data_IF_463354737272
#
_entry.id   IF_463354737272
#
_cell.length_a   1.000
_cell.length_b   1.000
_cell.length_c   1.000
_cell.angle_alpha   90.00
_cell.angle_beta   90.00
_cell.angle_gamma   90.00
#
_symmetry.space_group_name_H-M   'P 1'
#
loop_
_entity.id
_entity.type
_entity.pdbx_description
1 polymer ?
#
# COMPACT_ATOMS: atom_id res chain seq x y z
N UNK A 1 1.47 -26.41 -18.91
CA UNK A 1 1.57 -25.51 -17.16
C UNK A 1 0.58 -25.22 -16.90
N UNK A 2 0.41 -24.94 -15.56
CA UNK A 2 -0.49 -24.13 -14.25
C UNK A 2 -0.43 -22.78 -14.25
N UNK A 3 -1.18 -22.13 -14.76
CA UNK A 3 -0.87 -20.63 -14.07
C UNK A 3 -1.73 -20.08 -13.17
N UNK A 4 -1.24 -19.16 -11.68
CA UNK A 4 -1.59 -18.60 -11.17
C UNK A 4 -2.06 -17.20 -12.26
N UNK A 5 -3.11 -16.49 -11.74
CA UNK A 5 -3.30 -15.22 -12.02
C UNK A 5 -3.44 -14.26 -11.10
N UNK A 6 -2.54 -13.42 -11.53
CA UNK A 6 -2.47 -11.94 -10.45
C UNK A 6 -3.39 -10.86 -11.50
N UNK A 7 -4.56 -10.29 -10.29
CA UNK A 7 -5.57 -9.25 -10.58
C UNK A 7 -4.76 -8.32 -9.67
N UNK A 8 -4.84 -7.11 -10.62
CA UNK A 8 -4.28 -5.96 -9.83
C UNK A 8 -5.50 -4.72 -10.58
N UNK A 9 -6.10 -3.78 -9.30
CA UNK A 9 -7.65 -3.07 -9.85
C UNK A 9 -6.46 -1.86 -9.67
N UNK A 10 -6.11 -0.77 -10.45
CA UNK A 10 -6.01 0.04 -10.54
C UNK A 10 -6.31 1.02 -11.36
N UNK A 11 -6.13 2.78 -11.55
CA UNK A 11 -6.12 3.09 -12.69
C UNK A 11 -4.89 3.95 -13.12
N UNK A 12 -3.44 2.81 -12.83
CA UNK A 12 -2.30 3.66 -12.78
C UNK A 12 -1.80 2.76 -13.69
N UNK A 13 -0.24 2.51 -13.91
CA UNK A 13 0.66 1.97 -14.08
C UNK A 13 1.21 0.71 -13.43
N UNK A 14 0.66 -0.10 -12.58
CA UNK A 14 0.87 -0.76 -11.22
C UNK A 14 2.30 -0.95 -10.69
N UNK A 15 3.30 -1.37 -11.97
CA UNK A 15 4.42 -1.77 -11.75
C UNK A 15 5.65 -0.39 -11.78
N UNK A 16 5.37 0.84 -11.81
CA UNK A 16 5.77 2.10 -12.06
C UNK A 16 6.08 2.32 -9.82
N UNK A 17 5.22 1.93 -9.09
CA UNK A 17 4.89 1.56 -7.85
C UNK A 17 6.05 0.81 -7.31
N UNK A 18 6.98 0.92 -6.59
CA UNK A 18 8.00 0.33 -6.30
C UNK A 18 7.73 -0.43 -5.07
N UNK A 19 6.60 -0.68 -4.49
CA UNK A 19 6.06 -1.42 -3.44
C UNK A 19 5.40 -2.30 -3.74
N UNK A 20 4.76 -2.44 -4.87
CA UNK A 20 4.19 -2.90 -5.88
C UNK A 20 4.60 -4.45 -6.63
N UNK A 21 5.33 -3.09 -7.28
CA UNK A 21 6.87 -4.01 -7.87
C UNK A 21 7.33 -5.04 -7.01
N UNK A 22 7.90 -4.48 -6.25
CA UNK A 22 8.34 -5.27 -4.92
C UNK A 22 8.08 -6.57 -4.67
N UNK A 23 6.57 -6.22 -4.11
CA UNK A 23 5.30 -7.44 -3.53
C UNK A 23 4.99 -8.32 -4.67
N UNK A 24 4.86 -8.18 -5.84
CA UNK A 24 4.53 -8.88 -7.47
C UNK A 24 5.79 -10.09 -7.42
N UNK A 25 7.07 -9.23 -7.43
CA UNK A 25 8.58 -10.20 -6.86
C UNK A 25 8.62 -11.15 -6.12
N UNK A 26 8.69 -10.25 -5.03
CA UNK A 26 7.68 -11.92 -3.77
C UNK A 26 7.05 -12.90 -4.30
N UNK A 27 5.99 -12.37 -4.39
CA UNK A 27 4.58 -13.06 -4.62
C UNK A 27 5.14 -14.18 -5.75
N UNK A 28 5.49 -13.69 -6.95
CA UNK A 28 6.46 -14.60 -8.10
C UNK A 28 7.30 -15.75 -7.88
N UNK A 29 8.28 -14.96 -6.79
CA UNK A 29 9.32 -15.96 -6.49
C UNK A 29 8.82 -17.04 -5.41
N UNK A 30 7.83 -17.01 -4.48
CA UNK A 30 6.80 -17.86 -4.08
C UNK A 30 5.98 -18.82 -4.59
N UNK A 31 5.10 -18.12 -5.55
CA UNK A 31 4.71 -19.30 -6.62
C UNK A 31 5.19 -20.02 -7.49
N UNK A 32 6.26 -19.24 -7.72
CA UNK A 32 7.44 -20.75 -8.94
C UNK A 32 8.06 -21.67 -8.01
N UNK A 33 8.02 -21.33 -6.30
CA UNK A 33 8.56 -22.16 -5.38
C UNK A 33 7.64 -23.54 -5.49
N UNK A 34 6.27 -23.23 -5.82
CA UNK A 34 5.00 -24.20 -5.20
C UNK A 34 5.25 -24.92 -6.70
N UNK A 35 5.99 -24.36 -7.86
CA UNK A 35 5.68 -25.35 -9.32
C UNK A 35 4.50 -24.68 -10.26
N UNK A 36 4.54 -23.61 -9.83
CA UNK A 36 3.33 -23.14 -10.93
C UNK A 36 3.94 -21.73 -11.55
N UNK A 37 3.32 -21.31 -12.71
CA UNK A 37 3.89 -19.99 -13.18
C UNK A 37 3.19 -18.50 -12.93
N UNK A 38 3.08 -17.55 -12.77
CA UNK A 38 2.74 -16.32 -12.92
C UNK A 38 1.97 -15.77 -13.98
N UNK A 39 0.89 -15.70 -13.84
CA UNK A 39 0.47 -14.58 -14.86
C UNK A 39 -0.18 -13.50 -14.41
N UNK A 40 0.41 -12.01 -14.52
CA UNK A 40 -0.14 -10.80 -14.31
C UNK A 40 -0.75 -9.92 -15.59
N UNK A 41 -2.31 -9.63 -14.30
CA UNK A 41 -3.34 -8.95 -15.44
C UNK A 41 -3.32 -8.12 -14.54
N UNK A 42 -4.28 -7.01 -15.62
CA UNK A 42 -5.04 -5.55 -15.57
C UNK A 42 -6.06 -5.64 -15.21
N UNK A 43 -7.27 -5.02 -14.55
CA UNK A 43 -8.14 -5.55 -14.54
C UNK A 43 -9.21 -3.58 -14.26
N UNK A 44 -9.77 -3.48 -15.25
CA UNK A 44 -10.55 -2.16 -14.86
C UNK A 44 -11.61 -2.07 -14.59
N UNK A 45 -12.54 -2.99 -14.75
CA UNK A 45 -13.72 -3.95 -14.17
C UNK A 45 -13.95 -5.28 -13.34
N UNK A 46 -15.00 -5.14 -12.90
CA UNK A 46 -15.04 -7.05 -12.19
C UNK A 46 -15.56 -7.73 -13.31
N UNK A 47 -16.33 -6.90 -14.42
CA UNK A 47 -16.87 -8.03 -15.57
C UNK A 47 -15.65 -8.67 -16.49
N UNK A 48 -14.52 -8.53 -16.62
CA UNK A 48 -13.38 -8.68 -16.86
C UNK A 48 -13.09 -9.88 -16.07
N UNK A 49 -13.11 -10.04 -14.83
CA UNK A 49 -12.48 -11.16 -14.19
C UNK A 49 -12.88 -12.30 -14.40
N UNK A 50 -14.34 -12.60 -14.50
CA UNK A 50 -15.16 -13.53 -14.63
C UNK A 50 -14.79 -14.08 -15.85
N UNK A 51 -14.16 -13.71 -17.44
CA UNK A 51 -14.00 -13.93 -18.27
C UNK A 51 -12.71 -14.07 -18.61
N UNK A 52 -11.57 -13.59 -17.33
CA UNK A 52 -10.20 -13.92 -17.89
C UNK A 52 -10.31 -15.58 -16.92
N UNK A 53 -10.48 -15.59 -15.70
CA UNK A 53 -10.24 -16.40 -14.93
C UNK A 53 -11.16 -18.17 -15.66
N UNK A 54 -12.16 -18.25 -16.19
CA UNK A 54 -12.42 -18.94 -17.51
C UNK A 54 -12.08 -19.75 -18.10
N UNK A 55 -11.03 -18.42 -18.73
CA UNK A 55 -10.44 -18.70 -20.55
C UNK A 55 -9.07 -18.91 -20.35
N UNK A 56 -8.30 -18.94 -19.16
CA UNK A 56 -6.79 -18.91 -18.88
C UNK A 56 -6.18 -20.43 -18.23
N UNK A 57 -7.76 -21.49 -17.75
CA UNK A 57 -7.17 -22.37 -16.94
C UNK A 57 -6.42 -22.19 -15.97
N UNK A 58 -6.50 -21.12 -15.41
CA UNK A 58 -5.88 -21.23 -14.07
C UNK A 58 -6.16 -21.96 -12.62
N UNK A 59 -5.05 -22.23 -11.97
CA UNK A 59 -5.57 -23.13 -10.62
C UNK A 59 -6.00 -22.28 -9.81
N UNK A 60 -5.54 -20.97 -9.61
CA UNK A 60 -6.17 -20.35 -8.50
C UNK A 60 -5.59 -18.49 -8.82
N UNK A 61 -6.34 -17.86 -8.04
CA UNK A 61 -6.14 -16.31 -8.38
C UNK A 61 -5.85 -15.35 -7.00
N UNK A 62 -4.97 -14.59 -7.43
CA UNK A 62 -5.01 -13.70 -6.11
C UNK A 62 -5.02 -12.24 -7.05
N UNK A 63 -6.17 -11.77 -6.13
CA UNK A 63 -6.38 -9.74 -6.09
C UNK A 63 -5.85 -9.12 -4.97
N UNK A 64 -4.94 -8.19 -5.89
CA UNK A 64 -4.76 -6.92 -4.95
C UNK A 64 -5.15 -5.72 -4.97
N UNK A 65 -5.56 -5.21 -4.24
CA UNK A 65 -6.12 -4.06 -4.07
C UNK A 65 -7.28 -3.68 -3.11
N UNK A 66 -8.35 -1.79 -3.36
CA UNK A 66 -9.47 -2.33 -2.41
C UNK A 66 -10.63 -2.72 -3.17
N UNK A 67 -11.26 -3.69 -1.96
CA UNK A 67 -12.19 -4.72 -3.04
C UNK A 67 -13.66 -4.11 -2.04
N UNK A 68 -14.63 -4.06 -3.11
CA UNK A 68 -16.11 -3.63 -2.57
C UNK A 68 -17.14 -4.69 -2.53
N UNK A 69 -18.19 -4.83 -2.32
CA UNK A 69 -19.19 -5.63 -2.54
C UNK A 69 -19.05 -6.64 -3.35
N UNK A 70 -18.24 -6.36 -4.27
CA UNK A 70 -17.88 -7.48 -5.65
C UNK A 70 -17.18 -8.26 -5.10
N UNK A 71 -16.68 -8.49 -4.36
CA UNK A 71 -16.10 -9.76 -3.65
C UNK A 71 -16.78 -11.50 -3.43
N UNK A 72 -17.54 -10.65 -3.12
CA UNK A 72 -19.11 -12.27 -3.10
C UNK A 72 -19.27 -12.41 -4.20
N UNK A 73 -19.89 -11.56 -5.07
CA UNK A 73 -20.24 -11.97 -6.24
C UNK A 73 -19.07 -12.83 -7.06
N UNK A 74 -17.86 -12.41 -7.10
CA UNK A 74 -16.29 -12.77 -7.54
C UNK A 74 -16.37 -14.35 -6.79
N UNK A 75 -16.28 -14.79 -5.73
CA UNK A 75 -16.42 -16.16 -4.79
C UNK A 75 -17.56 -17.02 -5.46
N UNK A 76 -18.73 -16.14 -5.75
CA UNK A 76 -20.01 -16.73 -5.79
C UNK A 76 -20.00 -17.54 -7.41
N UNK A 77 -19.71 -16.43 -8.66
CA UNK A 77 -19.43 -16.81 -9.85
C UNK A 77 -18.26 -17.78 -9.94
N UNK A 78 -17.05 -17.48 -9.83
CA UNK A 78 -15.68 -18.30 -10.03
C UNK A 78 -15.16 -19.32 -8.71
N UNK A 79 -15.55 -20.82 -9.11
CA UNK A 79 -15.24 -21.85 -7.92
C UNK A 79 -13.83 -22.61 -7.97
N UNK A 80 -12.54 -21.30 -8.32
CA UNK A 80 -11.14 -21.75 -8.00
C UNK A 80 -10.34 -21.25 -6.73
N UNK A 81 -9.68 -21.60 -6.34
CA UNK A 81 -9.08 -21.03 -5.37
C UNK A 81 -8.54 -19.72 -5.17
N UNK A 82 -9.24 -18.90 -4.55
CA UNK A 82 -8.96 -17.51 -4.32
C UNK A 82 -8.35 -16.23 -3.51
N UNK A 83 -7.59 -15.52 -3.47
CA UNK A 83 -7.22 -14.61 -2.23
C UNK A 83 -7.09 -13.12 -3.00
N UNK A 84 -7.49 -12.54 -1.88
CA UNK A 84 -7.76 -11.09 -1.52
C UNK A 84 -6.54 -10.60 -0.93
N UNK A 85 -5.95 -9.48 -1.59
CA UNK A 85 -5.06 -8.71 -0.86
C UNK A 85 -5.28 -7.12 -0.50
N UNK A 86 -5.57 -6.71 0.45
CA UNK A 86 -5.89 -5.50 0.71
C UNK A 86 -7.06 -5.38 1.78
N UNK A 87 -7.67 -4.37 2.03
CA UNK A 87 -8.75 -3.75 2.99
C UNK A 87 -9.91 -4.61 2.39
N UNK A 88 -10.67 -5.22 3.28
CA UNK A 88 -12.14 -5.20 2.90
C UNK A 88 -12.79 -4.20 2.91
N UNK A 89 -13.44 -3.45 1.96
CA UNK A 89 -14.14 -2.40 1.65
C UNK A 89 -15.24 -2.26 1.45
N UNK A 90 -15.46 -1.76 3.30
CA UNK A 90 -16.64 -1.48 3.92
C UNK A 90 -16.21 0.35 3.47
N UNK A 91 -16.34 1.05 2.25
CA UNK A 91 -16.29 2.62 1.67
C UNK A 91 -14.86 2.65 1.68
N UNK A 92 -14.19 2.54 2.02
CA UNK A 92 -12.78 3.28 2.09
C UNK A 92 -11.78 2.16 1.63
N UNK A 93 -10.60 2.88 1.02
CA UNK A 93 -9.46 2.56 0.04
C UNK A 93 -8.80 2.54 0.90
N UNK A 94 -7.48 1.38 0.90
CA UNK A 94 -5.98 1.32 1.43
C UNK A 94 -5.78 3.13 2.24
N UNK A 95 -5.37 3.71 1.52
CA UNK A 95 -5.22 5.42 1.77
C UNK A 95 -6.25 6.14 3.27
N UNK A 96 -7.32 5.93 2.80
CA UNK A 96 -8.31 6.12 3.98
C UNK A 96 -7.91 5.29 5.50
N UNK A 97 -7.81 3.79 5.58
CA UNK A 97 -7.15 3.31 6.83
C UNK A 97 -5.83 3.69 7.20
N UNK A 98 -4.76 4.12 6.02
CA UNK A 98 -3.76 4.40 6.80
C UNK A 98 -3.96 6.43 7.73
N UNK A 99 -5.01 7.04 6.69
CA UNK A 99 -5.59 7.94 7.76
C UNK A 99 -5.76 7.81 8.85
N UNK A 100 -6.95 6.74 8.94
CA UNK A 100 -7.64 6.72 10.15
C UNK A 100 -7.12 6.07 11.34
N UNK A 101 -6.59 5.42 10.86
CA UNK A 101 -4.97 4.63 12.05
C UNK A 101 -3.96 6.22 12.69
N UNK A 102 -3.48 6.90 11.74
CA UNK A 102 -3.08 8.32 12.17
C UNK A 102 -3.92 9.06 12.99
N UNK A 103 -5.19 9.30 12.34
CA UNK A 103 -6.14 9.70 13.25
C UNK A 103 -6.40 9.59 14.42
N UNK A 104 -6.68 8.17 14.58
CA UNK A 104 -7.23 7.45 15.87
C UNK A 104 -5.42 8.17 16.79
N UNK A 105 -4.32 7.73 16.38
CA UNK A 105 -3.31 7.86 17.35
C UNK A 105 -3.41 9.08 17.43
N UNK A 106 -3.65 10.25 16.55
CA UNK A 106 -3.57 11.59 17.16
C UNK A 106 -4.27 12.14 18.25
N UNK A 107 -5.36 11.25 18.13
CA UNK A 107 -6.86 11.40 19.26
C UNK A 107 -6.67 11.19 20.38
N UNK A 108 -5.78 9.69 20.36
CA UNK A 108 -5.47 9.32 22.14
C UNK A 108 -4.25 9.85 23.10
N UNK A 109 -3.34 10.51 22.12
CA UNK A 109 -2.41 11.51 22.31
C UNK A 109 -3.17 13.02 22.68
N UNK A 110 -4.46 13.33 22.00
CA UNK A 110 -4.66 14.52 22.66
C UNK A 110 -5.22 15.22 21.49
N UNK A 111 -4.31 14.88 20.52
CA UNK A 111 -4.07 16.22 19.37
C UNK A 111 -5.45 16.11 18.84
N UNK A 112 -5.95 17.33 18.47
CA UNK A 112 -7.15 17.34 16.84
C UNK A 112 -6.21 17.70 15.93
N UNK A 113 -6.35 17.15 15.08
CA UNK A 113 -5.72 16.99 13.55
C UNK A 113 -6.86 18.12 12.63
N UNK A 114 -6.70 19.32 12.37
CA UNK A 114 -7.45 20.24 11.97
C UNK A 114 -7.61 19.58 10.36
N UNK A 115 -9.07 19.94 10.01
CA UNK A 115 -9.42 19.29 8.39
C UNK A 115 -8.35 19.85 7.30
N UNK A 116 -7.91 21.09 7.49
CA UNK A 116 -7.27 21.47 6.33
C UNK A 116 -5.71 21.10 6.41
N UNK A 117 -5.09 20.19 6.97
CA UNK A 117 -4.10 19.70 7.30
C UNK A 117 -4.22 18.15 6.34
N UNK A 118 -5.47 17.80 6.15
CA UNK A 118 -5.52 16.79 5.65
C UNK A 118 -5.48 16.86 3.90
N UNK A 119 -4.71 16.79 3.07
CA UNK A 119 -4.29 17.51 2.26
C UNK A 119 -3.96 16.29 0.67
N UNK A 120 -5.28 16.23 -0.03
CA UNK A 120 -4.69 15.12 -1.02
C UNK A 120 -3.72 16.26 -1.90
N UNK A 121 -2.91 15.26 -2.36
CA UNK A 121 -1.63 15.71 -3.29
C UNK A 121 -1.73 15.77 -4.93
N UNK A 122 -2.91 14.89 -5.08
CA UNK A 122 -3.77 14.76 -6.57
C UNK A 122 -3.19 16.08 -7.35
N UNK A 123 -2.57 16.14 -8.47
CA UNK A 123 -3.23 17.22 -9.01
C UNK A 123 -2.80 18.39 -8.18
N UNK A 124 -1.99 18.69 -7.41
CA UNK A 124 -1.84 19.96 -6.47
C UNK A 124 0.24 20.18 -7.28
N UNK A 125 -0.17 21.44 -6.66
CA UNK A 125 1.36 21.99 -6.66
C UNK A 125 1.98 21.79 -5.11
N UNK A 126 3.02 20.73 -5.03
CA UNK A 126 3.17 20.52 -3.72
C UNK A 126 4.23 21.44 -2.96
N UNK A 127 5.04 22.69 -3.68
CA UNK A 127 6.00 23.51 -3.08
C UNK A 127 5.00 24.67 -3.08
N UNK A 128 3.78 24.82 -2.91
CA UNK A 128 2.65 25.74 -3.08
C UNK A 128 2.00 25.26 -1.43
N UNK A 129 2.44 24.21 -1.81
CA UNK A 129 1.24 23.48 -0.47
C UNK A 129 2.39 23.47 0.79
N UNK A 130 3.69 23.22 0.70
CA UNK A 130 4.92 23.61 1.44
C UNK A 130 4.67 24.94 1.88
N UNK A 131 5.04 25.85 1.37
CA UNK A 131 5.09 27.23 1.72
C UNK A 131 3.87 27.91 2.47
N UNK A 132 2.37 27.38 1.99
CA UNK A 132 0.97 27.59 2.66
C UNK A 132 1.85 27.14 4.44
N UNK A 133 1.88 25.87 4.06
CA UNK A 133 2.07 25.06 5.28
C UNK A 133 2.95 25.26 6.70
N UNK A 134 4.15 26.09 6.19
CA UNK A 134 5.08 27.11 6.68
C UNK A 134 4.93 28.46 7.42
N UNK A 135 3.95 29.12 6.60
CA UNK A 135 3.56 30.76 6.72
C UNK A 135 2.36 30.13 7.37
N UNK A 136 1.27 29.40 7.66
CA UNK A 136 0.08 29.10 9.00
C UNK A 136 0.34 29.71 9.76
N UNK A 137 -0.84 30.31 10.61
CA UNK A 137 -0.31 31.05 11.70
C UNK A 137 -0.10 30.08 13.58
N UNK A 138 -0.18 28.49 12.84
CA UNK A 138 0.78 27.67 13.57
C UNK A 138 1.26 26.65 12.80
N UNK A 139 2.63 27.22 12.15
CA UNK A 139 3.48 26.42 11.45
C UNK A 139 3.18 24.68 11.22
N UNK A 140 3.16 23.92 10.08
CA UNK A 140 3.09 22.60 10.37
C UNK A 140 4.76 22.67 10.39
N UNK A 141 4.85 21.61 11.46
CA UNK A 141 6.64 21.21 11.82
C UNK A 141 6.77 19.63 11.40
N UNK A 142 5.66 19.02 11.06
CA UNK A 142 5.67 17.46 11.21
C UNK A 142 4.31 16.72 9.63
N UNK A 143 4.74 16.41 8.98
CA UNK A 143 4.08 15.70 8.14
C UNK A 143 4.10 14.31 8.04
N UNK A 144 2.85 13.36 7.94
CA UNK A 144 2.63 12.14 7.44
C UNK A 144 2.35 11.67 6.42
N UNK A 145 2.68 10.96 5.27
CA UNK A 145 2.22 10.92 4.00
C UNK A 145 1.69 9.19 4.13
N UNK A 146 1.16 9.16 3.56
CA UNK A 146 0.11 7.69 3.20
C UNK A 146 0.65 6.69 1.99
N UNK A 147 1.99 7.16 1.84
CA UNK A 147 2.62 6.23 0.77
C UNK A 147 4.18 6.93 0.76
N UNK A 148 5.22 6.57 0.79
CA UNK A 148 6.76 6.73 0.78
C UNK A 148 7.07 7.60 -0.68
N UNK A 149 6.44 7.28 -1.64
CA UNK A 149 6.77 7.89 -2.99
C UNK A 149 5.91 9.84 -2.69
N UNK A 150 5.08 9.70 -2.03
CA UNK A 150 4.49 10.92 -1.27
C UNK A 150 5.84 11.56 -0.84
N UNK A 151 6.00 11.18 0.01
CA UNK A 151 6.86 11.47 0.97
C UNK A 151 8.46 12.03 0.07
N UNK A 152 8.52 10.88 -0.72
CA UNK A 152 10.01 11.47 -1.70
C UNK A 152 9.35 13.14 -2.53
N UNK A 153 8.44 13.38 -3.19
CA UNK A 153 7.60 14.64 -3.82
C UNK A 153 7.89 15.75 -2.69
N UNK A 154 7.42 15.64 -0.96
CA UNK A 154 7.35 16.72 -0.16
C UNK A 154 9.49 16.71 -0.17
N UNK A 155 9.84 15.48 -0.26
CA UNK A 155 11.68 16.04 -0.32
C UNK A 155 12.16 16.94 -1.24
N UNK A 156 11.61 16.59 -2.49
CA UNK A 156 11.91 17.02 -3.77
C UNK A 156 11.96 18.67 -3.85
N UNK A 157 10.43 19.14 -3.21
CA UNK A 157 9.74 20.14 -3.04
C UNK A 157 10.38 20.91 -2.09
N UNK A 158 10.84 20.58 -0.58
CA UNK A 158 11.62 21.04 0.21
C UNK A 158 13.07 21.80 -0.21
N UNK A 159 13.75 20.71 -1.00
CA UNK A 159 14.69 20.90 -1.48
C UNK A 159 15.34 22.39 -2.30
N UNK A 160 13.69 22.20 -3.45
CA UNK A 160 13.70 23.28 -4.30
C UNK A 160 13.58 24.63 -3.33
N UNK A 161 13.10 24.57 -2.72
CA UNK A 161 12.47 25.55 -1.71
C UNK A 161 13.09 26.05 -0.90
N UNK A 162 14.66 25.54 -0.33
CA UNK A 162 15.19 25.71 0.68
C UNK A 162 14.87 25.35 1.86
N UNK A 163 13.79 24.29 2.36
CA UNK A 163 13.59 23.83 3.14
C UNK A 163 14.25 22.63 4.09
N UNK A 164 14.44 22.37 5.23
CA UNK A 164 15.17 20.95 5.47
C UNK A 164 14.22 20.23 5.93
N UNK A 165 14.70 18.79 5.68
CA UNK A 165 14.18 17.78 6.21
C UNK A 165 15.22 17.52 7.22
N UNK A 166 15.35 17.11 8.56
CA UNK A 166 14.08 16.97 9.44
C UNK A 166 13.51 18.46 9.94
N UNK A 167 14.41 19.37 10.08
CA UNK A 167 14.73 20.57 10.30
C UNK A 167 12.60 22.05 10.27
N UNK A 168 13.17 21.71 8.88
CA UNK A 168 11.59 22.35 8.79
C UNK A 168 10.15 21.71 8.78
N UNK A 169 10.98 20.41 8.42
CA UNK A 169 9.42 19.16 8.16
C UNK A 169 9.80 17.94 8.59
N UNK A 170 9.75 17.67 9.69
CA UNK A 170 9.96 16.27 10.15
C UNK A 170 8.50 15.49 9.00
N UNK A 171 9.32 14.60 8.35
CA UNK A 171 8.54 13.60 7.18
C UNK A 171 8.28 12.34 7.40
N UNK A 172 7.19 11.86 7.54
CA UNK A 172 6.74 10.13 8.09
C UNK A 172 6.38 9.74 6.40
N UNK A 173 6.98 8.29 6.53
CA UNK A 173 6.73 8.04 5.07
C UNK A 173 5.82 6.34 5.09
N UNK A 174 5.38 5.44 4.57
CA UNK A 174 4.21 4.16 4.60
C UNK A 174 4.82 3.83 3.15
N UNK A 175 5.47 2.26 3.52
CA UNK A 175 5.60 1.58 2.46
C UNK A 175 7.10 0.79 2.79
N UNK A 176 8.14 1.56 3.46
CA UNK A 176 9.49 0.86 3.82
C UNK A 176 10.47 0.54 2.55
N UNK A 177 9.95 1.32 1.24
CA UNK A 177 10.87 1.05 0.23
C UNK A 177 12.20 1.04 0.20
N UNK A 178 12.71 0.69 -1.00
CA UNK A 178 14.30 0.88 -0.98
C UNK A 178 15.16 2.32 -0.93
N UNK A 179 14.24 2.87 -1.99
CA UNK A 179 14.38 4.59 -1.84
C UNK A 179 14.54 4.92 -0.74
N UNK A 180 13.92 4.44 0.71
CA UNK A 180 13.74 5.41 2.00
C UNK A 180 14.86 5.50 3.08
N UNK A 181 15.86 4.14 2.37
CA UNK A 181 17.24 4.12 3.15
C UNK A 181 18.08 5.11 2.64
N UNK A 182 17.61 4.92 0.96
CA UNK A 182 19.02 6.13 0.17
C UNK A 182 18.12 7.80 0.32
N UNK A 183 17.58 8.35 0.52
CA UNK A 183 16.99 9.30 0.33
C UNK A 183 18.18 9.94 1.73
N UNK A 184 18.27 11.22 1.78
CA UNK A 184 19.01 12.41 2.36
C UNK A 184 18.00 13.55 2.46
N UNK A 185 17.91 13.80 3.81
CA UNK A 185 18.15 12.33 4.88
C UNK A 185 17.26 10.92 4.62
N UNK A 186 18.02 10.07 5.02
CA UNK A 186 17.07 8.42 4.76
C UNK A 186 15.82 8.99 5.85
N UNK A 187 14.63 8.47 5.25
CA UNK A 187 13.27 8.77 5.42
C UNK A 187 12.67 7.55 6.50
N UNK A 188 12.47 7.84 7.51
CA UNK A 188 11.29 7.19 8.68
C UNK A 188 10.46 6.84 8.16
N UNK A 189 9.56 5.45 8.00
CA UNK A 189 8.47 5.08 7.50
C UNK A 189 8.21 3.69 8.15
N UNK A 190 6.94 3.54 8.33
CA UNK A 190 5.95 2.44 8.47
C UNK A 190 5.93 1.46 7.46
N UNK A 191 7.16 0.46 7.78
CA UNK A 191 7.16 -0.42 6.90
C UNK A 191 6.27 -1.80 6.91
N UNK A 192 5.71 -2.33 5.56
CA UNK A 192 4.73 -3.44 5.36
C UNK A 192 5.89 -4.58 5.04
N UNK A 193 5.49 -5.94 5.80
CA UNK A 193 6.81 -6.96 5.28
C UNK A 193 6.10 -7.37 3.75
N UNK A 194 6.41 -7.04 2.84
CA UNK A 194 5.96 -7.64 1.85
C UNK A 194 6.43 -9.62 1.33
N UNK A 195 7.59 -9.68 2.02
CA UNK A 195 7.92 -11.47 1.80
C UNK A 195 7.26 -11.94 2.88
N UNK A 196 6.75 -11.54 4.21
CA UNK A 196 5.22 -12.54 5.18
C UNK A 196 4.68 -12.11 4.47
N UNK A 197 3.72 -10.85 3.35
CA UNK A 197 2.85 -10.67 2.63
C UNK A 197 2.46 -11.57 1.69
N UNK A 198 3.35 -11.53 1.10
CA UNK A 198 3.37 -12.75 -0.13
C UNK A 198 3.78 -14.37 -0.21
N UNK A 199 4.20 -14.15 1.01
CA UNK A 199 4.79 -15.92 1.55
C UNK A 199 3.26 -16.44 1.92
N UNK A 200 1.87 -15.52 2.70
CA UNK A 200 1.02 -15.91 3.30
C UNK A 200 0.06 -15.72 2.15
N UNK A 201 -0.09 -15.12 1.45
CA UNK A 201 -1.16 -15.26 0.00
C UNK A 201 -0.64 -16.45 -0.34
N UNK A 202 0.88 -16.71 -0.78
CA UNK A 202 0.89 -17.75 -1.80
C UNK A 202 0.10 -19.30 -0.49
N UNK A 203 0.48 -19.47 0.57
CA UNK A 203 0.33 -20.57 1.50
C UNK A 203 -1.25 -20.67 1.52
N UNK A 204 -1.93 -19.19 1.75
CA UNK A 204 -3.28 -19.75 1.80
C UNK A 204 -3.77 -20.05 0.31
N UNK A 205 -3.56 -19.26 -0.66
CA UNK A 205 -4.05 -20.30 -2.65
C UNK A 205 -3.35 -21.23 -2.05
N UNK A 206 -1.95 -21.98 -2.46
CA UNK A 206 -1.58 -23.58 -2.17
C UNK A 206 -2.44 -24.29 -1.48
N UNK A 207 -2.78 -24.15 -0.22
CA UNK A 207 -3.90 -24.54 0.78
C UNK A 207 -5.29 -24.78 0.12
N UNK A 208 -6.07 -24.14 -0.19
CA UNK A 208 -7.18 -23.57 -1.06
C UNK A 208 -6.96 -24.87 -2.44
N UNK A 209 -6.20 -25.01 -3.09
CA UNK A 209 -5.61 -25.32 -4.17
C UNK A 209 -5.81 -27.00 -3.63
N UNK A 210 -5.02 -27.51 -2.66
CA UNK A 210 -4.85 -29.03 -1.92
C UNK A 210 -5.99 -29.22 -1.84
N UNK A 211 -6.60 -28.49 -0.72
CA UNK A 211 -8.51 -28.77 -0.18
C UNK A 211 -9.54 -27.11 -0.27
N UNK A 212 -9.97 -27.56 -2.11
CA UNK A 212 -10.95 -26.67 -1.75
C UNK A 212 -12.06 -26.10 -0.34
N UNK A 213 -11.82 -27.78 0.29
CA UNK A 213 -13.21 -27.33 1.48
C UNK A 213 -12.49 -26.75 2.57
N UNK A 214 -11.06 -26.58 2.65
CA UNK A 214 -10.29 -26.03 4.00
C UNK A 214 -11.10 -24.90 4.05
N UNK A 215 -11.40 -24.04 5.29
CA UNK A 215 -11.70 -22.62 5.98
C UNK A 215 -11.41 -21.69 5.16
N UNK A 216 -12.39 -20.56 4.64
CA UNK A 216 -11.56 -18.99 4.44
C UNK A 216 -11.30 -18.82 5.52
N UNK A 217 -9.68 -18.20 5.55
CA UNK A 217 -9.06 -17.42 6.03
C UNK A 217 -8.91 -15.97 6.14
N UNK A 218 -8.43 -15.22 7.21
CA UNK A 218 -8.90 -13.92 6.81
C UNK A 218 -7.35 -13.64 8.22
N UNK A 219 -6.33 -12.76 7.40
CA UNK A 219 -4.99 -12.46 8.36
C UNK A 219 -4.71 -11.00 7.86
N UNK A 220 -4.44 -10.41 9.32
CA UNK A 220 -4.27 -8.97 9.70
C UNK A 220 -2.67 -8.98 9.76
N UNK A 221 -1.97 -8.57 9.24
CA UNK A 221 -0.23 -7.91 9.24
C UNK A 221 -0.01 -6.78 10.04
N UNK A 222 0.82 -7.12 11.22
CA UNK A 222 1.06 -5.55 11.41
C UNK A 222 2.24 -5.03 10.81
N UNK A 223 2.25 -3.91 11.20
CA UNK A 223 3.38 -2.97 10.35
C UNK A 223 4.63 -2.40 11.46
N UNK A 224 5.59 -2.14 11.17
CA UNK A 224 6.44 -1.69 11.63
C UNK A 224 6.94 0.21 11.54
N UNK A 225 7.51 0.85 12.57
CA UNK A 225 7.84 2.09 12.35
C UNK A 225 9.13 2.05 12.39
N UNK A 226 10.10 1.94 11.39
CA UNK A 226 11.27 2.26 10.93
C UNK A 226 11.76 3.23 11.04
N UNK A 227 12.54 3.98 11.86
CA UNK A 227 12.88 5.37 12.21
C UNK A 227 14.70 5.44 12.09
N UNK A 228 14.33 6.67 11.28
CA UNK A 228 15.18 6.95 10.41
C UNK A 228 15.80 8.96 11.09
N UNK A 229 16.01 9.39 9.70
CA UNK A 229 16.80 10.75 9.80
C UNK A 229 15.95 11.89 9.83
N UNK A 230 14.71 11.70 9.15
CA UNK A 230 13.62 12.34 8.67
C UNK A 230 12.86 12.84 9.55
N UNK A 231 12.99 12.41 10.62
CA UNK A 231 12.17 12.81 12.15
C UNK A 231 13.10 13.74 12.86
N UNK A 232 12.63 15.22 13.80
CA UNK A 232 13.14 15.72 14.43
C UNK A 232 13.16 14.85 15.89
N UNK A 233 14.37 14.17 17.00
CA UNK A 233 14.20 14.08 17.96
C UNK A 233 14.60 15.30 19.11
N UNK A 234 13.07 14.86 19.82
CA UNK A 234 12.94 16.67 20.65
C UNK A 234 13.10 16.03 22.06
N UNK A 235 13.73 14.79 22.66
CA UNK A 235 14.23 13.85 23.36
C UNK A 235 15.59 14.91 24.04
N UNK A 236 16.27 15.32 22.95
CA UNK A 236 17.39 15.98 23.20
C UNK A 236 17.33 17.90 23.60
#
# INVERSE_FOLDING_TARGET
MVYLGIMVTDQGIPLVDPYNSAFFGELAREIQKNGYDLMLHYIKDYSEVNYCLKSWKVAGAVFIGSFDDNIRQIQEDNHIPLVFIGPEAIGNGVIMHRLQGFCSYLREAGIQLPSEHIINLTGQNIEDILKMLKKAPHPVTGIFTTADNCAFEIYGAAYRLGYRIPEDFSVIGFDDNSMSRRAIPPLTTIRQDICQKAQLACQMLMKKIEDAKSPAENIILDVDLIERESVLDLSL
#
